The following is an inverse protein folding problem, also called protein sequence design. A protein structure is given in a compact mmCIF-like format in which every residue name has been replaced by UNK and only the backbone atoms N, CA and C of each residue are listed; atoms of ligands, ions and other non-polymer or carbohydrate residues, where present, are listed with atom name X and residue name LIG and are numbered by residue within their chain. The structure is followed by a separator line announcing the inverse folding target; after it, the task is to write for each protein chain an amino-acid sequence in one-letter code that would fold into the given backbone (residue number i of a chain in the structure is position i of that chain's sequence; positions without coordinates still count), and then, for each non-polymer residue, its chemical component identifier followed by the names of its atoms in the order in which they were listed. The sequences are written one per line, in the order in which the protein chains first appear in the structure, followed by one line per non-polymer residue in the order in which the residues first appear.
data_IF_496805210158
#
_entry.id   IF_496805210158
#
_cell.length_a   1.000
_cell.length_b   1.000
_cell.length_c   1.000
_cell.angle_alpha   90.00
_cell.angle_beta   90.00
_cell.angle_gamma   90.00
#
_symmetry.space_group_name_H-M   'P 1'
#
loop_
_entity.id
_entity.type
_entity.pdbx_description
1 polymer ?
#
# COMPACT_ATOMS: atom_id res chain seq x y z
N UNK A 1 10.73 -1.43 -12.48
CA UNK A 1 10.79 -0.20 -11.74
C UNK A 1 9.40 0.33 -11.67
N UNK A 2 9.00 1.09 -10.25
CA UNK A 2 7.59 1.67 -9.96
C UNK A 2 7.27 3.25 -10.86
N UNK A 3 5.98 2.67 -11.13
CA UNK A 3 5.37 3.71 -11.84
C UNK A 3 4.00 4.25 -10.80
N UNK A 4 3.92 5.56 -11.39
CA UNK A 4 2.64 6.37 -10.90
C UNK A 4 1.83 6.88 -11.69
N UNK A 5 0.77 7.28 -11.01
CA UNK A 5 -0.59 7.42 -11.73
C UNK A 5 -1.43 6.90 -12.99
N UNK A 6 -2.59 7.46 -13.47
CA UNK A 6 -3.34 6.57 -14.03
C UNK A 6 -2.67 5.78 -15.48
N UNK A 7 -1.38 6.93 -16.16
CA UNK A 7 -1.20 6.63 -17.14
C UNK A 7 0.71 5.64 -16.81
N UNK A 8 0.87 5.11 -15.74
CA UNK A 8 1.98 4.29 -15.01
C UNK A 8 3.03 5.03 -15.64
N UNK A 9 3.13 6.61 -15.48
CA UNK A 9 4.36 7.03 -15.71
C UNK A 9 5.24 6.48 -15.31
N UNK A 10 6.73 6.75 -15.33
CA UNK A 10 7.60 6.40 -14.51
C UNK A 10 8.36 7.64 -14.25
N UNK A 11 8.45 8.20 -12.99
CA UNK A 11 8.93 8.90 -12.49
C UNK A 11 9.96 9.13 -11.31
N UNK A 12 11.26 9.02 -11.93
CA UNK A 12 12.37 8.70 -10.50
C UNK A 12 12.52 9.65 -9.52
N UNK A 13 12.09 10.55 -9.83
CA UNK A 13 12.29 11.96 -8.78
C UNK A 13 11.12 11.37 -7.61
N UNK A 14 10.16 11.24 -8.01
CA UNK A 14 9.04 10.87 -7.46
C UNK A 14 9.14 9.41 -6.99
N UNK A 15 9.09 8.23 -7.87
CA UNK A 15 9.00 7.29 -6.99
C UNK A 15 10.12 6.22 -7.62
N UNK A 16 11.05 5.82 -6.73
CA UNK A 16 12.29 4.66 -7.19
C UNK A 16 11.63 3.32 -6.59
N UNK A 17 11.58 2.06 -7.11
CA UNK A 17 11.20 0.85 -6.53
C UNK A 17 10.93 -0.19 -7.59
N UNK A 18 10.89 -1.57 -7.50
CA UNK A 18 10.65 -2.46 -8.57
C UNK A 18 9.06 -3.08 -8.23
N UNK A 19 7.74 -3.19 -9.05
CA UNK A 19 6.94 -3.45 -8.71
C UNK A 19 6.44 -4.05 -9.76
N UNK A 20 5.97 -5.50 -8.74
CA UNK A 20 5.09 -6.74 -10.13
C UNK A 20 3.54 -6.76 -9.71
N UNK A 21 2.73 -6.42 -10.38
CA UNK A 21 1.29 -6.53 -10.43
C UNK A 21 1.19 -8.06 -10.55
N UNK A 22 0.28 -9.11 -9.18
CA UNK A 22 0.34 -10.46 -9.45
C UNK A 22 -0.94 -10.73 -9.43
N UNK A 23 -2.35 -10.10 -9.58
CA UNK A 23 -3.71 -10.72 -9.70
C UNK A 23 -3.82 -10.99 -10.87
N UNK A 24 -4.58 -12.21 -11.11
CA UNK A 24 -4.93 -12.67 -12.88
C UNK A 24 -3.92 -13.17 -13.21
N UNK A 25 -3.09 -13.75 -12.69
CA UNK A 25 -1.78 -14.23 -13.09
C UNK A 25 -1.80 -15.95 -12.53
N UNK A 26 -1.55 -16.85 -13.47
CA UNK A 26 -2.38 -17.85 -12.84
C UNK A 26 -0.97 -18.30 -11.90
N UNK A 27 0.18 -18.35 -11.91
CA UNK A 27 1.49 -18.79 -11.24
C UNK A 27 1.44 -17.98 -9.85
N UNK A 28 0.45 -16.79 -9.56
CA UNK A 28 0.27 -16.44 -8.46
C UNK A 28 -1.12 -16.19 -7.63
N UNK A 29 -1.82 -17.33 -8.35
CA UNK A 29 -3.39 -17.13 -7.87
C UNK A 29 -3.32 -17.97 -6.34
N UNK A 30 -2.46 -18.75 -5.92
CA UNK A 30 -2.38 -19.33 -4.23
C UNK A 30 -2.10 -17.94 -3.63
N UNK A 31 -1.21 -16.85 -3.90
CA UNK A 31 -0.69 -15.97 -3.44
C UNK A 31 -2.21 -14.50 -3.15
N UNK A 32 -2.61 -15.19 -4.38
CA UNK A 32 -3.47 -13.42 -4.45
C UNK A 32 -4.59 -13.78 -3.68
N UNK A 33 -5.10 -15.21 -3.08
CA UNK A 33 -6.37 -15.71 -3.03
C UNK A 33 -5.54 -15.07 -0.88
N UNK A 34 -3.99 -15.55 -0.70
CA UNK A 34 -4.10 -15.59 0.81
C UNK A 34 -4.12 -13.92 0.79
N UNK A 35 -3.91 -12.70 0.11
CA UNK A 35 -3.72 -11.34 -0.10
C UNK A 35 -5.31 -11.04 0.47
N UNK A 36 -6.14 -11.70 -0.57
CA UNK A 36 -7.46 -11.77 -0.09
C UNK A 36 -8.37 -11.90 0.66
N UNK A 37 -7.76 -13.49 1.32
CA UNK A 37 -8.11 -13.41 2.76
C UNK A 37 -8.22 -13.17 3.75
N UNK A 38 -6.82 -12.55 3.91
CA UNK A 38 -6.21 -11.46 5.23
C UNK A 38 -6.90 -10.43 4.97
N UNK A 39 -7.17 -9.88 3.75
CA UNK A 39 -7.94 -8.00 3.60
C UNK A 39 -9.10 -8.58 4.25
N UNK A 40 -10.15 -9.28 3.99
CA UNK A 40 -11.25 -9.87 3.75
C UNK A 40 -11.38 -9.75 5.32
N UNK A 41 -10.67 -10.63 6.22
CA UNK A 41 -10.78 -10.59 7.42
C UNK A 41 -10.51 -9.14 8.07
N UNK A 42 -9.56 -8.42 8.00
CA UNK A 42 -8.88 -7.41 8.47
C UNK A 42 -10.46 -5.94 7.94
N UNK A 43 -10.58 -6.73 7.32
CA UNK A 43 -11.52 -5.46 6.81
C UNK A 43 -13.20 -5.61 7.61
N UNK A 44 -13.36 -7.08 7.57
CA UNK A 44 -14.72 -7.51 8.25
C UNK A 44 -14.40 -6.47 10.23
N UNK A 45 -13.19 -6.89 10.78
CA UNK A 45 -12.58 -6.05 12.04
C UNK A 45 -12.87 -4.82 11.98
N UNK A 46 -12.26 -3.89 11.05
CA UNK A 46 -12.19 -2.48 11.03
C UNK A 46 -13.59 -2.19 10.54
N UNK A 47 -14.48 -2.85 9.92
CA UNK A 47 -16.25 -2.30 9.60
C UNK A 47 -17.11 -2.00 11.19
N UNK A 48 -16.60 -2.97 12.10
CA UNK A 48 -16.68 -3.05 13.55
C UNK A 48 -16.81 -2.41 14.17
N UNK A 49 -15.15 -1.77 13.94
CA UNK A 49 -14.46 -0.28 15.10
C UNK A 49 -15.26 0.76 13.96
N UNK A 50 -15.62 1.26 12.56
CA UNK A 50 -15.47 2.27 11.88
C UNK A 50 -17.02 2.10 11.87
N UNK A 51 -18.14 3.21 12.43
CA UNK A 51 -19.42 3.15 12.08
C UNK A 51 -19.44 4.06 10.60
N UNK A 52 -20.53 3.41 10.11
CA UNK A 52 -20.77 4.13 8.58
C UNK A 52 -19.89 3.38 7.52
N UNK A 53 -18.78 2.61 7.77
CA UNK A 53 -17.94 2.08 6.64
C UNK A 53 -18.68 0.43 6.21
N UNK A 54 -19.93 0.41 5.66
CA UNK A 54 -20.76 -1.07 5.57
C UNK A 54 -20.01 -1.60 3.98
N UNK A 55 -19.72 -0.70 3.25
CA UNK A 55 -19.92 -1.14 1.91
C UNK A 55 -20.95 -1.73 1.07
N UNK A 56 -21.21 -2.86 -0.13
CA UNK A 56 -20.14 -3.41 -0.09
C UNK A 56 -18.42 -2.66 -1.05
N UNK A 57 -17.84 -4.05 -0.54
CA UNK A 57 -16.43 -3.15 -1.50
C UNK A 57 -15.70 -4.50 -1.82
N UNK A 58 -14.87 -4.13 -2.40
CA UNK A 58 -13.66 -5.26 -3.40
C UNK A 58 -12.47 -4.21 -3.14
N UNK A 59 -11.35 -5.38 -3.36
CA UNK A 59 -10.14 -4.77 -3.95
C UNK A 59 -9.83 -4.61 -5.61
N UNK A 60 -9.07 -4.25 -5.58
CA UNK A 60 -7.99 -3.72 -6.99
C UNK A 60 -7.53 -4.27 -7.36
N UNK A 61 -6.97 -5.89 -6.88
CA UNK A 61 -6.19 -6.79 -6.98
C UNK A 61 -4.58 -6.33 -6.53
N UNK A 62 -3.36 -7.06 -6.56
CA UNK A 62 -2.69 -6.81 -5.35
C UNK A 62 -1.46 -6.63 -6.34
N UNK A 63 -0.66 -5.55 -5.95
CA UNK A 63 0.77 -5.47 -6.65
C UNK A 63 2.06 -5.67 -5.48
N UNK A 64 3.16 -6.42 -5.91
CA UNK A 64 4.24 -6.15 -4.99
C UNK A 64 5.33 -5.60 -5.46
N UNK A 65 5.81 -4.66 -4.09
CA UNK A 65 6.26 -3.79 -4.10
C UNK A 65 8.09 -4.42 -3.34
N UNK A 66 9.25 -4.27 -4.39
CA UNK A 66 10.51 -3.90 -3.70
C UNK A 66 11.02 -2.67 -3.66
N UNK A 67 11.78 -2.41 -2.63
CA UNK A 67 12.54 -0.71 -2.13
C UNK A 67 14.05 -1.35 -1.91
N UNK A 68 14.53 -1.21 -1.88
CA UNK A 68 15.86 -1.33 -1.87
C UNK A 68 17.02 -0.03 -1.73
N UNK A 69 18.15 -0.11 -0.87
CA UNK A 69 18.94 1.12 -0.84
C UNK A 69 18.95 2.72 -1.82
N UNK A 70 18.30 3.53 -1.49
CA UNK A 70 18.11 4.74 -2.13
C UNK A 70 16.98 4.50 -2.88
N UNK A 71 16.17 4.16 -2.62
CA UNK A 71 14.97 3.68 -3.05
C UNK A 71 13.68 4.41 -1.98
N UNK A 72 12.73 4.90 -2.65
CA UNK A 72 11.94 5.37 -1.78
C UNK A 72 10.63 5.72 -2.87
N UNK A 73 9.48 6.07 -2.15
CA UNK A 73 8.19 6.68 -2.76
C UNK A 73 7.73 8.01 -2.07
N UNK A 74 8.04 9.41 -2.64
CA UNK A 74 7.73 10.62 -2.08
C UNK A 74 6.79 11.47 -1.61
N UNK A 75 6.11 11.82 -0.65
CA UNK A 75 5.24 12.49 -0.34
C UNK A 75 3.81 12.49 -1.22
N UNK A 76 2.78 11.93 -1.26
CA UNK A 76 1.90 11.69 -1.85
C UNK A 76 0.48 11.16 -1.27
N UNK A 77 -0.60 11.15 -2.31
CA UNK A 77 -1.89 10.59 -1.81
C UNK A 77 -1.68 9.80 -3.02
N UNK A 78 -3.45 9.00 -2.35
CA UNK A 78 -3.44 7.74 -3.25
C UNK A 78 -4.93 8.07 -4.22
N UNK A 79 -5.72 8.96 -3.64
CA UNK A 79 -6.83 9.70 -4.44
C UNK A 79 -7.06 10.76 -4.48
N UNK A 80 -7.80 11.57 -4.54
CA UNK A 80 -8.35 13.19 -4.80
C UNK A 80 -8.46 13.69 -6.19
N UNK A 81 -8.06 12.79 -7.31
CA UNK A 81 -8.78 12.90 -8.25
C UNK A 81 -10.11 12.02 -8.93
N UNK A 82 -10.72 12.84 -10.27
CA UNK A 82 -11.63 12.05 -10.46
C UNK A 82 -11.28 10.68 -11.11
N UNK A 83 -10.31 10.32 -11.27
CA UNK A 83 -9.86 8.85 -11.59
C UNK A 83 -9.78 7.60 -10.70
N UNK A 84 -9.26 8.40 -9.32
CA UNK A 84 -9.54 7.72 -8.25
C UNK A 84 -10.76 7.63 -6.79
N UNK A 85 -11.89 8.43 -7.66
CA UNK A 85 -12.65 8.96 -6.46
C UNK A 85 -13.30 7.98 -6.39
N UNK A 86 -13.17 6.57 -6.47
CA UNK A 86 -14.08 5.18 -5.92
C UNK A 86 -13.08 4.56 -4.65
N UNK A 87 -11.77 5.36 -4.76
CA UNK A 87 -11.16 4.48 -3.67
C UNK A 87 -11.60 4.90 -2.42
N UNK A 88 -11.68 4.03 -1.26
CA UNK A 88 -12.36 4.35 -0.42
C UNK A 88 -11.47 3.90 1.00
N UNK A 89 -9.98 2.57 0.69
CA UNK A 89 -9.09 2.65 1.49
C UNK A 89 -8.52 2.15 0.91
N UNK A 90 -6.64 2.28 1.36
CA UNK A 90 -5.32 1.91 0.95
C UNK A 90 -5.15 0.73 1.68
N UNK A 91 -4.66 -0.32 1.65
CA UNK A 91 -3.97 -1.68 2.30
C UNK A 91 -2.81 -2.08 2.10
N UNK A 92 -1.72 -1.88 3.02
CA UNK A 92 -0.30 -2.24 2.63
C UNK A 92 -0.02 -3.36 3.69
N UNK A 93 0.42 -4.64 3.29
CA UNK A 93 0.94 -5.51 3.33
C UNK A 93 2.23 -5.37 3.75
N UNK A 94 3.13 -5.64 4.92
CA UNK A 94 4.43 -5.67 5.18
C UNK A 94 4.98 -7.51 5.35
N UNK A 95 5.81 -7.78 4.38
CA UNK A 95 6.22 -9.01 3.70
C UNK A 95 7.54 -9.21 4.44
N UNK A 96 8.14 -8.24 4.96
CA UNK A 96 9.48 -8.62 5.65
C UNK A 96 9.69 -7.75 6.79
N UNK A 97 10.34 -7.69 7.72
CA UNK A 97 10.81 -6.94 9.35
C UNK A 97 12.04 -6.02 8.45
N UNK A 98 12.05 -4.58 8.62
CA UNK A 98 13.09 -4.11 8.59
C UNK A 98 13.73 -2.99 9.58
N UNK A 99 14.34 -2.91 10.18
CA UNK A 99 14.63 -2.55 11.41
C UNK A 99 14.79 -1.12 11.06
N UNK A 100 14.47 -0.13 11.85
CA UNK A 100 14.34 1.17 12.17
C UNK A 100 15.26 1.92 11.66
N UNK A 101 17.01 1.46 11.82
CA UNK A 101 18.01 1.85 11.67
C UNK A 101 18.28 1.46 9.66
N UNK A 102 17.24 0.97 9.39
CA UNK A 102 17.61 0.59 7.69
C UNK A 102 16.91 1.70 6.87
N UNK A 103 15.96 2.16 7.56
CA UNK A 103 14.57 3.33 6.87
C UNK A 103 13.98 2.21 6.64
N UNK A 104 12.73 3.02 5.24
CA UNK A 104 12.06 2.61 4.92
C UNK A 104 10.70 2.18 5.22
N UNK A 105 10.63 2.87 6.60
CA UNK A 105 9.28 3.98 7.20
C UNK A 105 8.17 4.34 6.58
N UNK A 106 6.88 3.84 6.49
CA UNK A 106 5.72 4.45 5.97
C UNK A 106 5.51 5.63 6.81
N UNK A 107 5.55 6.88 6.11
CA UNK A 107 5.37 7.92 7.54
C UNK A 107 4.18 8.83 7.11
N UNK A 108 3.66 8.90 7.87
CA UNK A 108 2.16 9.96 7.67
C UNK A 108 2.29 11.50 8.62
N UNK A 109 1.80 12.12 7.36
CA UNK A 109 2.30 13.67 7.59
C UNK A 109 1.61 13.89 8.82
N UNK A 110 0.28 14.31 8.67
CA UNK A 110 -0.47 14.94 9.37
C UNK A 110 -0.68 14.21 10.81
N UNK A 111 -0.79 12.78 10.74
CA UNK A 111 -0.86 11.82 11.83
C UNK A 111 0.85 12.17 12.88
N UNK A 112 1.58 12.41 12.28
CA UNK A 112 3.23 12.13 12.97
C UNK A 112 3.44 11.03 13.16
N UNK A 113 2.64 9.96 12.30
CA UNK A 113 3.11 8.60 12.46
C UNK A 113 4.24 8.25 11.60
N UNK A 114 5.45 7.13 12.17
CA UNK A 114 6.23 6.43 10.88
C UNK A 114 5.90 5.15 11.61
N UNK A 115 5.10 4.26 10.24
CA UNK A 115 5.22 2.83 10.76
C UNK A 115 6.30 2.09 9.99
N UNK A 116 7.39 1.33 10.39
CA UNK A 116 8.10 0.28 10.66
C UNK A 116 7.58 -0.72 10.18
N UNK A 117 8.29 -1.48 8.95
CA UNK A 117 7.71 -2.56 8.56
C UNK A 117 8.23 -3.79 9.44
N UNK A 118 7.28 -4.49 9.50
CA UNK A 118 7.01 -6.03 10.41
C UNK A 118 6.08 -6.97 9.41
N UNK A 119 6.95 -7.92 9.10
CA UNK A 119 6.29 -9.38 8.65
C UNK A 119 4.95 -9.89 8.94
N UNK A 120 3.72 -9.80 8.40
CA UNK A 120 2.49 -9.88 8.73
C UNK A 120 2.01 -8.62 9.19
N UNK A 121 2.17 -7.37 9.22
CA UNK A 121 1.61 -6.48 9.60
C UNK A 121 0.61 -5.82 8.58
N UNK A 122 -0.86 -5.58 8.69
CA UNK A 122 -1.52 -4.98 7.40
C UNK A 122 -1.98 -3.32 8.16
N UNK A 123 -1.75 -2.08 7.26
CA UNK A 123 -2.34 -1.11 7.77
C UNK A 123 -3.26 -0.36 6.80
N UNK A 124 -4.49 -0.02 7.22
CA UNK A 124 -5.26 0.41 5.93
C UNK A 124 -5.73 2.04 6.55
N UNK A 125 -6.05 2.66 5.74
CA UNK A 125 -5.95 4.19 5.92
C UNK A 125 -6.44 4.55 4.64
N UNK A 126 -7.65 6.08 4.47
CA UNK A 126 -7.97 6.47 4.05
C UNK A 126 -7.33 7.16 2.64
N UNK A 127 -7.21 6.95 1.39
CA UNK A 127 -6.40 7.80 0.48
C UNK A 127 -6.67 8.93 0.22
N UNK A 128 -7.37 10.19 0.64
CA UNK A 128 -7.16 11.03 0.69
C UNK A 128 -6.17 12.12 1.31
N UNK A 129 -6.40 13.41 1.36
CA UNK A 129 -5.32 14.31 1.30
C UNK A 129 -5.34 14.38 2.73
N UNK A 130 -5.81 13.77 3.58
CA UNK A 130 -5.96 13.72 5.37
C UNK A 130 -4.61 12.35 5.73
N UNK A 131 -4.69 11.56 4.19
CA UNK A 131 -3.28 11.17 4.75
C UNK A 131 -2.20 10.52 3.82
N UNK A 132 -1.85 12.29 3.84
CA UNK A 132 -0.39 12.66 2.95
C UNK A 132 0.62 11.53 3.64
N UNK A 133 1.09 10.37 2.80
CA UNK A 133 2.13 9.69 3.31
C UNK A 133 3.24 9.62 2.30
N UNK A 134 4.26 8.73 2.25
CA UNK A 134 5.32 8.81 1.93
C UNK A 134 6.00 7.22 2.31
N UNK A 135 6.55 6.84 1.27
CA UNK A 135 7.85 5.21 1.62
C UNK A 135 9.08 5.95 1.97
N UNK A 136 9.38 6.42 3.22
CA UNK A 136 10.64 6.92 3.12
C UNK A 136 11.82 6.21 2.97
N UNK A 137 13.02 6.78 2.26
CA UNK A 137 14.32 6.12 1.62
C UNK A 137 14.76 4.79 2.16
N UNK A 138 14.99 3.73 1.98
CA UNK A 138 15.57 2.58 2.66
C UNK A 138 17.00 2.68 2.42
N UNK A 139 17.66 2.60 3.49
CA UNK A 139 19.67 3.32 3.84
C UNK A 139 20.06 1.53 3.49
N UNK A 140 19.48 0.87 3.62
CA UNK A 140 20.26 -0.71 3.56
C UNK A 140 19.13 -1.92 3.83
N UNK A 141 19.43 -2.94 3.23
CA UNK A 141 18.41 -4.52 3.08
C UNK A 141 17.39 -4.27 2.15
N UNK A 142 16.55 -4.57 1.81
CA UNK A 142 15.10 -4.55 1.27
C UNK A 142 13.93 -4.80 1.69
N UNK A 143 12.80 -3.27 1.81
CA UNK A 143 11.49 -3.62 2.17
C UNK A 143 11.00 -4.35 0.55
N UNK A 144 10.07 -4.94 1.31
CA UNK A 144 9.41 -5.85 0.47
C UNK A 144 7.54 -5.72 1.02
N UNK A 145 6.61 -5.05 0.37
CA UNK A 145 5.67 -4.79 0.59
C UNK A 145 4.32 -5.40 -0.51
N UNK A 146 2.90 -5.80 -0.61
CA UNK A 146 1.71 -5.50 -1.17
C UNK A 146 0.70 -4.30 -1.10
N UNK A 147 0.21 -3.98 -1.91
CA UNK A 147 -0.83 -2.92 -1.85
C UNK A 147 -1.63 -3.06 -2.41
N UNK A 148 -2.90 -3.00 -2.04
CA UNK A 148 -4.29 -2.66 -2.94
C UNK A 148 -4.69 -1.37 -2.32
N UNK A 149 -6.04 -1.51 -3.08
CA UNK A 149 -6.87 -0.23 -2.98
C UNK A 149 -8.40 -1.01 -2.80
N UNK A 150 -9.45 -0.29 -1.58
CA UNK A 150 -10.77 -0.97 -1.77
C UNK A 150 -11.26 0.21 -2.02
N UNK A 151 -12.55 -0.50 -2.98
CA UNK A 151 -13.20 0.66 -3.64
C UNK A 151 -15.02 -0.18 -3.16
N UNK A 152 -15.48 0.54 -3.57
CA UNK A 152 -16.86 0.39 -3.64
C UNK A 152 -17.41 -0.83 -4.75
N UNK A 153 -18.35 -2.10 -4.23
CA UNK A 153 -18.51 -3.19 -5.52
C UNK A 153 -19.18 -2.78 -6.68
#
# INVERSE_FOLDING_TARGET
EGKIGQNLNKDLDIKKSTDLFISGKENWRDVDKLFFTALANSLNEFKNEIDFFKGPFKDMGYGIQRTGPGQFYHWHIDGGSHDFSNRQLVAIFYLNDVEEKQGGTTDFLHQGVNVIPEAGKLILFPPFWTHKHRGAEVVSGQKYIATTWIVFA
#
